data_IF_643803114580
#
_entry.id   IF_643803114580
#
_cell.length_a   1.000
_cell.length_b   1.000
_cell.length_c   1.000
_cell.angle_alpha   90.00
_cell.angle_beta   90.00
_cell.angle_gamma   90.00
#
_symmetry.space_group_name_H-M   'P 1'
#
loop_
_entity.id
_entity.type
_entity.pdbx_description
1 polymer ?
#
# COMPACT_ATOMS: atom_id res chain seq x y z
N UNK A 1 33.48 -66.35 45.04
CA UNK A 1 32.19 -66.01 45.16
C UNK A 1 31.64 -65.07 43.95
N UNK A 2 31.65 -66.13 43.15
CA UNK A 2 29.84 -66.07 42.64
C UNK A 2 29.47 -65.28 41.62
N UNK A 3 30.09 -65.08 40.09
CA UNK A 3 29.24 -65.75 39.02
C UNK A 3 27.73 -65.28 38.85
N UNK A 4 28.15 -64.70 37.60
CA UNK A 4 26.47 -65.35 36.03
C UNK A 4 25.34 -63.94 36.01
N UNK A 5 25.37 -63.38 34.99
CA UNK A 5 24.72 -62.81 34.32
C UNK A 5 23.45 -64.40 33.81
N UNK A 6 22.53 -64.39 33.40
CA UNK A 6 21.66 -63.43 31.87
C UNK A 6 20.19 -63.29 31.54
N UNK A 7 20.30 -62.86 30.55
CA UNK A 7 19.23 -62.60 30.01
C UNK A 7 17.66 -63.43 29.94
N UNK A 8 16.87 -62.44 29.92
CA UNK A 8 15.62 -63.01 28.68
C UNK A 8 14.72 -62.08 27.96
N UNK A 9 14.01 -62.16 26.74
CA UNK A 9 12.99 -61.50 26.28
C UNK A 9 11.80 -62.15 26.29
N UNK A 10 10.63 -61.21 26.38
CA UNK A 10 9.61 -62.00 25.65
C UNK A 10 8.36 -60.83 25.07
N UNK A 11 8.43 -60.61 23.55
CA UNK A 11 7.05 -60.93 22.92
C UNK A 11 5.86 -60.23 23.07
N UNK A 12 5.64 -59.44 22.62
CA UNK A 12 3.98 -58.55 21.87
C UNK A 12 3.48 -59.70 21.83
N UNK A 13 1.78 -59.46 22.15
CA UNK A 13 0.81 -59.06 20.76
C UNK A 13 -0.35 -58.23 21.56
N UNK A 14 -0.95 -57.33 20.77
CA UNK A 14 -2.62 -56.80 20.23
C UNK A 14 -4.03 -57.51 21.53
N UNK A 15 -4.37 -56.67 21.19
CA UNK A 15 -5.91 -56.57 20.69
C UNK A 15 -6.48 -55.69 20.99
N UNK A 16 -7.04 -54.47 20.31
CA UNK A 16 -8.51 -53.77 20.04
C UNK A 16 -9.68 -54.08 20.84
N UNK A 17 -10.15 -53.11 21.37
CA UNK A 17 -12.01 -53.10 21.16
C UNK A 17 -12.14 -51.30 21.59
N UNK A 18 -12.92 -50.73 20.21
CA UNK A 18 -14.38 -49.65 20.26
C UNK A 18 -15.00 -49.01 21.09
N UNK A 19 -15.08 -48.19 21.35
CA UNK A 19 -16.45 -48.02 21.83
C UNK A 19 -16.76 -46.34 21.74
N UNK A 20 -17.51 -46.22 20.62
CA UNK A 20 -18.43 -45.13 20.41
C UNK A 20 -19.27 -44.40 21.21
N UNK A 21 -19.38 -42.99 21.66
CA UNK A 21 -20.50 -42.36 21.39
C UNK A 21 -20.53 -40.74 21.07
N UNK A 22 -20.37 -40.01 20.41
CA UNK A 22 -21.50 -38.85 20.80
C UNK A 22 -21.22 -37.57 20.99
N UNK A 23 -21.04 -36.64 20.12
CA UNK A 23 -21.85 -35.24 19.78
C UNK A 23 -22.08 -35.01 20.72
N UNK A 24 -21.49 -33.58 19.97
CA UNK A 24 -22.20 -31.81 20.14
C UNK A 24 -21.01 -31.03 19.51
N UNK A 25 -21.67 -30.78 18.11
CA UNK A 25 -20.74 -29.51 17.66
C UNK A 25 -21.94 -28.00 18.37
N UNK A 26 -20.90 -27.22 18.30
CA UNK A 26 -21.65 -25.33 17.71
C UNK A 26 -21.12 -25.03 17.13
N UNK A 27 -21.31 -25.09 16.16
CA UNK A 27 -22.30 -23.79 15.18
C UNK A 27 -21.36 -21.98 15.30
N UNK A 28 -20.92 -22.23 14.23
CA UNK A 28 -20.72 -20.73 13.76
C UNK A 28 -21.87 -19.50 13.77
N UNK A 29 -21.25 -18.25 14.80
CA UNK A 29 -22.16 -17.22 14.93
C UNK A 29 -20.83 -16.35 14.55
N UNK A 30 -20.04 -15.92 13.45
CA UNK A 30 -19.48 -14.76 13.16
C UNK A 30 -20.47 -13.71 13.85
N UNK A 31 -20.03 -13.08 14.66
CA UNK A 31 -20.45 -11.56 14.83
C UNK A 31 -20.22 -10.66 13.53
N UNK A 32 -21.11 -10.33 13.06
CA UNK A 32 -20.40 -9.30 12.05
C UNK A 32 -20.20 -7.68 12.48
N UNK A 33 -19.11 -7.55 12.79
CA UNK A 33 -19.48 -6.03 13.38
C UNK A 33 -18.62 -5.29 11.66
N UNK A 34 -20.07 -4.66 11.59
CA UNK A 34 -20.41 -3.63 10.28
C UNK A 34 -19.35 -2.65 10.64
N UNK A 35 -17.76 -2.75 10.29
CA UNK A 35 -17.66 -1.33 9.94
C UNK A 35 -17.43 -1.02 8.29
N UNK A 36 -18.47 -0.56 8.25
CA UNK A 36 -18.42 0.37 6.77
C UNK A 36 -17.63 1.47 6.83
N UNK A 37 -16.41 1.20 6.59
CA UNK A 37 -15.12 2.61 6.07
C UNK A 37 -16.01 2.99 4.86
N UNK A 38 -16.79 4.16 4.21
CA UNK A 38 -16.68 4.53 3.18
C UNK A 38 -15.35 5.16 2.42
N UNK A 39 -14.76 4.52 1.91
CA UNK A 39 -14.14 5.60 0.50
C UNK A 39 -14.73 6.29 -0.02
N UNK A 40 -14.49 7.73 -0.63
CA UNK A 40 -15.39 8.52 -0.94
C UNK A 40 -15.86 8.04 -2.61
N UNK A 41 -17.48 7.96 -2.13
CA UNK A 41 -18.03 7.96 -3.46
C UNK A 41 -18.12 9.12 -3.87
N UNK A 42 -17.86 9.74 -4.91
CA UNK A 42 -18.33 10.81 -5.61
C UNK A 42 -20.16 10.42 -6.00
N UNK A 43 -20.83 11.92 -5.79
CA UNK A 43 -22.17 11.82 -5.51
C UNK A 43 -22.94 11.98 -7.09
N UNK A 44 -23.91 11.36 -7.06
CA UNK A 44 -25.45 11.00 -7.94
C UNK A 44 -25.48 12.11 -9.12
N UNK A 45 -25.73 11.73 -10.14
CA UNK A 45 -26.62 12.20 -11.50
C UNK A 45 -27.93 12.37 -11.10
N UNK A 46 -28.13 14.08 -11.59
CA UNK A 46 -29.51 14.33 -11.55
C UNK A 46 -30.45 13.64 -12.44
N UNK A 47 -32.21 13.63 -12.88
CA UNK A 47 -32.63 12.88 -13.18
C UNK A 47 -33.04 13.22 -15.23
N UNK A 48 -33.35 12.22 -15.73
CA UNK A 48 -34.14 13.20 -16.98
C UNK A 48 -35.16 11.72 -17.13
N UNK A 49 -36.68 12.71 -17.48
CA UNK A 49 -37.52 11.69 -17.70
C UNK A 49 -37.60 11.74 -19.37
N UNK A 50 -38.58 10.71 -20.02
CA UNK A 50 -39.33 10.79 -21.37
C UNK A 50 -39.06 9.84 -22.22
N UNK A 51 -39.76 8.97 -22.63
CA UNK A 51 -40.37 8.63 -24.00
C UNK A 51 -39.60 8.57 -25.41
N UNK A 52 -40.28 7.77 -25.56
CA UNK A 52 -40.66 7.56 -27.42
C UNK A 52 -39.67 6.87 -28.43
N UNK A 53 -40.70 5.50 -28.85
CA UNK A 53 -40.63 4.46 -29.60
C UNK A 53 -39.80 5.03 -30.71
N UNK A 54 -39.55 4.09 -31.20
CA UNK A 54 -39.31 3.18 -32.45
C UNK A 54 -39.03 4.37 -33.72
N UNK A 55 -37.89 3.98 -34.69
CA UNK A 55 -37.86 3.47 -36.21
C UNK A 55 -36.37 3.71 -36.66
N UNK A 56 -36.03 2.29 -37.39
CA UNK A 56 -35.18 2.33 -38.54
C UNK A 56 -33.34 1.85 -38.21
N UNK A 57 -33.25 1.02 -38.02
CA UNK A 57 -32.33 1.41 -39.88
C UNK A 57 -31.00 -0.43 -39.96
N UNK A 58 -31.04 -0.90 -40.76
CA UNK A 58 -30.25 -1.55 -41.25
C UNK A 58 -28.88 -1.40 -40.68
N UNK A 59 -28.04 -2.54 -40.27
CA UNK A 59 -26.83 -2.79 -39.90
C UNK A 59 -25.87 -2.03 -40.71
N UNK A 60 -25.17 -1.19 -40.84
CA UNK A 60 -24.19 -0.62 -41.52
C UNK A 60 -23.11 -1.25 -41.44
N UNK A 61 -21.73 -1.11 -42.52
CA UNK A 61 -20.70 -1.90 -42.09
C UNK A 61 -19.73 -1.12 -40.35
N UNK A 62 -19.47 -1.80 -39.48
CA UNK A 62 -19.15 -2.00 -38.55
C UNK A 62 -17.94 -1.49 -38.56
N UNK A 63 -18.11 0.08 -38.40
CA UNK A 63 -16.64 0.80 -38.05
C UNK A 63 -15.58 -0.03 -37.34
N UNK A 64 -14.30 -0.45 -37.24
CA UNK A 64 -14.00 -1.09 -36.61
C UNK A 64 -13.31 -0.37 -35.36
N UNK A 65 -14.18 -0.45 -34.49
CA UNK A 65 -14.13 -0.31 -33.29
C UNK A 65 -12.20 -0.31 -32.82
N UNK A 66 -11.71 0.23 -32.90
CA UNK A 66 -9.58 0.72 -33.05
C UNK A 66 -9.85 -0.10 -31.47
N UNK A 67 -9.23 -1.20 -31.42
CA UNK A 67 -8.96 -1.74 -29.99
C UNK A 67 -7.60 -0.61 -29.57
N UNK A 68 -8.63 -0.16 -28.02
CA UNK A 68 -8.01 0.58 -27.56
C UNK A 68 -6.53 -0.19 -26.72
N UNK A 69 -5.16 0.19 -27.03
CA UNK A 69 -4.26 -0.20 -27.02
C UNK A 69 -4.29 -1.07 -25.89
N UNK A 70 -3.69 -2.56 -25.49
CA UNK A 70 -3.66 -3.00 -24.23
C UNK A 70 -2.59 -2.13 -23.43
N UNK A 71 -3.24 -2.34 -22.29
CA UNK A 71 -2.26 -1.91 -20.88
C UNK A 71 -0.67 -2.26 -20.89
N UNK A 72 0.15 -1.58 -21.96
CA UNK A 72 1.24 -1.59 -21.77
C UNK A 72 1.84 -1.40 -20.17
N UNK A 73 1.97 -0.97 -19.11
CA UNK A 73 1.91 -0.79 -17.97
C UNK A 73 1.09 -1.49 -16.96
N UNK A 74 1.48 -2.28 -16.44
CA UNK A 74 0.53 -3.36 -15.18
C UNK A 74 1.34 -2.85 -13.97
N UNK A 75 0.57 -2.09 -12.94
CA UNK A 75 0.92 -1.99 -11.19
C UNK A 75 0.47 -3.08 -10.65
N UNK A 76 0.70 -3.47 -10.10
CA UNK A 76 0.66 -4.41 -8.93
C UNK A 76 0.83 -3.98 -7.93
N UNK A 77 0.22 -3.93 -6.42
CA UNK A 77 0.39 -3.43 -5.29
C UNK A 77 -0.36 -3.59 -4.35
N UNK A 78 -0.09 -3.46 -2.84
CA UNK A 78 -1.07 -2.90 -1.96
C UNK A 78 -1.99 -1.52 -2.00
N UNK A 79 -2.26 -0.94 -1.23
CA UNK A 79 -3.27 -0.04 -0.96
C UNK A 79 -2.08 1.30 -1.30
N UNK A 80 -0.67 1.19 -1.35
CA UNK A 80 0.42 2.15 -1.61
C UNK A 80 0.74 2.22 -2.93
N UNK A 81 0.16 1.17 -3.79
CA UNK A 81 -0.11 1.17 -5.71
C UNK A 81 -1.13 2.10 -5.97
N UNK A 82 -1.90 2.71 -5.38
CA UNK A 82 -3.33 3.34 -5.61
C UNK A 82 -3.11 4.91 -5.91
N UNK A 83 -1.67 5.57 -5.63
CA UNK A 83 -0.91 6.79 -6.09
C UNK A 83 -1.11 6.54 -7.58
N UNK A 84 -0.71 5.91 -8.43
CA UNK A 84 -0.53 5.79 -9.59
C UNK A 84 -1.88 5.71 -10.18
N UNK A 85 -2.72 6.09 -9.39
CA UNK A 85 -4.33 5.99 -10.01
C UNK A 85 -4.69 6.86 -10.54
N UNK A 86 -4.06 8.54 -9.77
CA UNK A 86 -3.55 9.70 -10.07
C UNK A 86 -3.43 10.10 -11.78
N UNK A 87 -2.54 9.20 -12.50
CA UNK A 87 -2.15 9.21 -14.25
C UNK A 87 -3.49 8.26 -14.55
N UNK A 88 -4.45 9.29 -15.15
CA UNK A 88 -5.54 8.33 -15.76
C UNK A 88 -5.10 8.12 -17.13
N UNK A 89 -4.50 6.95 -17.77
CA UNK A 89 -4.15 6.93 -19.44
C UNK A 89 -4.52 5.43 -19.52
N UNK A 90 -5.38 4.93 -20.92
CA UNK A 90 -5.31 3.71 -21.12
C UNK A 90 -4.01 3.25 -21.54
N UNK A 91 -2.70 3.05 -21.29
CA UNK A 91 -2.00 2.11 -21.49
C UNK A 91 -1.66 1.54 -19.63
N UNK A 92 -2.21 2.69 -18.58
CA UNK A 92 -1.91 1.99 -17.42
C UNK A 92 -2.98 1.47 -16.66
N UNK A 93 -2.67 -0.10 -16.54
CA UNK A 93 -3.45 -0.85 -16.04
C UNK A 93 -3.21 -0.60 -13.92
N UNK A 94 -3.70 -0.51 -13.37
CA UNK A 94 -3.34 -0.76 -11.53
C UNK A 94 -4.77 -1.83 -10.78
N UNK A 95 -3.98 -2.07 -10.28
CA UNK A 95 -4.18 -4.00 -9.72
C UNK A 95 -3.59 -3.56 -8.35
N UNK A 96 -4.58 -3.41 -7.39
CA UNK A 96 -4.42 -2.80 -6.33
C UNK A 96 -5.13 -4.25 -5.35
N UNK A 97 -4.23 -5.02 -4.30
CA UNK A 97 -4.87 -6.05 -3.54
C UNK A 97 -4.92 -5.46 -2.06
N UNK A 98 -6.31 -5.53 -1.47
CA UNK A 98 -6.37 -4.89 -0.30
C UNK A 98 -5.52 -5.94 0.55
N UNK A 99 -4.52 -5.03 1.83
CA UNK A 99 -4.08 -6.33 2.69
C UNK A 99 -2.71 -6.96 2.22
N UNK A 100 -2.68 -6.86 1.08
CA UNK A 100 -1.66 -7.72 -0.26
C UNK A 100 0.03 -7.39 0.45
N UNK A 101 0.29 -7.89 0.68
CA UNK A 101 1.54 -7.99 1.25
C UNK A 101 2.99 -8.66 0.76
N UNK A 102 3.90 -8.65 0.36
CA UNK A 102 5.58 -9.11 0.32
C UNK A 102 5.48 -10.68 0.83
N UNK A 103 5.43 -10.61 1.99
CA UNK A 103 5.57 -11.98 3.00
C UNK A 103 4.07 -12.80 2.23
N UNK A 104 3.20 -11.87 1.78
CA UNK A 104 2.02 -13.36 2.00
C UNK A 104 2.46 -13.82 0.39
N UNK A 105 2.56 -12.47 -0.91
CA UNK A 105 3.00 -13.42 -2.10
C UNK A 105 4.47 -14.65 -1.99
N UNK A 106 5.61 -14.96 -1.23
CA UNK A 106 5.85 -15.73 -1.13
C UNK A 106 4.82 -17.13 -0.54
N UNK A 107 4.07 -17.07 -0.10
CA UNK A 107 3.30 -18.08 0.22
C UNK A 107 2.51 -19.10 -1.29
N UNK A 108 2.96 -20.04 -1.18
CA UNK A 108 2.24 -20.91 -2.33
C UNK A 108 0.60 -20.94 -2.01
N UNK A 109 -0.16 -20.77 -3.06
CA UNK A 109 -2.13 -20.97 -2.86
C UNK A 109 -2.28 -19.46 -2.38
N UNK A 110 -0.86 -18.91 -2.20
CA UNK A 110 -1.85 -16.86 -2.06
C UNK A 110 -2.59 -16.55 -3.25
N UNK A 111 -3.70 -16.31 -3.28
CA UNK A 111 -5.08 -16.04 -4.40
C UNK A 111 -4.09 -14.72 -4.86
N UNK A 112 -3.50 -13.92 -4.45
CA UNK A 112 -3.25 -12.76 -5.03
C UNK A 112 -1.43 -12.98 -5.92
N UNK A 113 -0.87 -13.88 -5.47
CA UNK A 113 0.15 -14.66 -6.19
C UNK A 113 -0.31 -15.10 -7.85
N UNK A 114 -1.66 -15.87 -7.39
CA UNK A 114 -1.84 -16.44 -8.27
C UNK A 114 -2.69 -15.69 -9.23
N UNK A 115 -3.47 -15.02 -8.86
CA UNK A 115 -3.69 -13.63 -9.74
C UNK A 115 -3.07 -12.60 -10.95
N UNK A 116 -1.81 -12.21 -10.09
CA UNK A 116 -1.12 -11.73 -10.96
C UNK A 116 -0.05 -12.18 -11.93
N UNK A 117 0.07 -13.85 -11.87
CA UNK A 117 0.86 -14.58 -12.27
C UNK A 117 -0.42 -14.83 -13.98
N UNK A 118 -1.39 -15.09 -13.37
CA UNK A 118 -2.33 -15.22 -14.37
C UNK A 118 -2.56 -14.38 -15.34
N UNK A 119 -2.86 -12.79 -14.73
CA UNK A 119 -2.97 -11.24 -15.20
C UNK A 119 -1.85 -11.17 -16.23
N UNK A 120 -0.30 -11.65 -16.18
CA UNK A 120 0.46 -11.28 -16.72
C UNK A 120 0.31 -11.88 -18.37
N UNK A 121 0.07 -13.50 -17.87
CA UNK A 121 0.30 -14.52 -18.74
C UNK A 121 -1.26 -13.86 -19.94
N UNK A 122 -2.20 -13.38 -19.31
CA UNK A 122 -3.02 -13.21 -20.52
C UNK A 122 -2.82 -12.13 -20.91
N UNK A 123 -1.34 -10.96 -20.72
CA UNK A 123 -1.47 -9.99 -21.25
C UNK A 123 -0.16 -9.93 -21.69
N UNK A 124 0.12 -10.98 -22.67
CA UNK A 124 1.65 -10.80 -23.35
C UNK A 124 2.13 -9.55 -23.85
N UNK A 125 1.29 -8.20 -24.35
CA UNK A 125 1.96 -7.13 -24.47
C UNK A 125 2.07 -6.21 -23.68
N UNK A 126 2.16 -7.05 -22.53
CA UNK A 126 2.51 -6.23 -21.17
C UNK A 126 4.35 -5.53 -21.39
N UNK A 127 4.78 -4.38 -22.07
CA UNK A 127 5.93 -3.48 -21.73
C UNK A 127 6.67 -3.86 -20.22
N UNK A 128 6.03 -3.22 -19.04
CA UNK A 128 6.47 -3.26 -17.70
C UNK A 128 5.33 -3.62 -16.58
N UNK A 129 5.61 -4.66 -15.95
CA UNK A 129 5.15 -4.98 -14.60
C UNK A 129 5.44 -4.19 -13.42
N UNK A 130 5.10 -3.34 -12.92
CA UNK A 130 5.15 -2.59 -11.66
C UNK A 130 5.20 -3.18 -10.24
N UNK A 131 5.48 -3.33 -9.24
CA UNK A 131 4.69 -4.26 -8.59
C UNK A 131 5.79 -3.32 -7.30
N UNK A 132 4.26 -2.95 -6.17
CA UNK A 132 4.12 -1.98 -5.37
C UNK A 132 4.05 -2.93 -3.52
N UNK A 133 5.23 -3.42 -3.60
CA UNK A 133 4.46 -4.26 -1.93
C UNK A 133 5.70 -4.47 -1.33
N UNK A 134 5.13 -4.47 0.09
CA UNK A 134 6.49 -4.16 1.42
C UNK A 134 5.80 -3.34 2.39
N UNK A 135 5.45 -2.16 2.20
CA UNK A 135 4.48 -0.94 2.85
C UNK A 135 3.84 -1.95 4.09
N UNK A 136 3.33 -2.48 3.49
CA UNK A 136 2.33 -3.12 4.78
C UNK A 136 3.02 -4.56 5.90
N UNK A 137 4.26 -4.59 5.13
CA UNK A 137 5.25 -5.97 5.82
C UNK A 137 5.84 -4.66 6.60
N UNK A 138 6.11 -3.73 6.37
CA UNK A 138 7.50 -3.27 7.31
C UNK A 138 6.47 -2.55 8.16
N UNK A 139 5.31 -1.78 7.81
CA UNK A 139 4.44 -0.87 8.71
C UNK A 139 3.64 -1.38 9.42
N UNK A 140 2.70 -2.40 8.97
CA UNK A 140 1.49 -3.55 9.49
C UNK A 140 2.10 -5.27 10.33
N UNK A 141 2.69 -5.43 9.10
CA UNK A 141 2.66 -7.01 9.44
C UNK A 141 4.19 -7.10 10.40
N UNK A 142 4.30 -6.32 10.51
CA UNK A 142 5.59 -6.23 11.67
C UNK A 142 4.69 -6.42 13.17
N UNK A 143 4.29 -5.47 13.21
CA UNK A 143 4.02 -5.64 14.42
C UNK A 143 2.45 -6.78 14.82
N UNK A 144 1.81 -6.89 13.76
CA UNK A 144 1.03 -7.62 13.67
C UNK A 144 2.03 -9.43 13.96
N UNK A 145 2.97 -9.80 13.62
CA UNK A 145 3.54 -10.67 13.63
C UNK A 145 4.04 -10.42 15.09
N UNK A 146 4.69 -9.46 16.17
CA UNK A 146 5.14 -9.25 16.98
C UNK A 146 4.46 -9.33 18.13
N UNK A 147 3.26 -8.60 17.96
CA UNK A 147 2.13 -8.37 19.15
C UNK A 147 0.80 -8.89 19.20
N UNK A 148 0.82 -9.31 17.65
CA UNK A 148 -0.55 -9.62 17.14
C UNK A 148 -1.37 -11.26 17.50
N UNK A 149 0.17 -11.98 17.19
CA UNK A 149 0.13 -13.48 16.87
C UNK A 149 0.42 -14.12 18.42
N UNK A 150 -0.02 -15.32 18.82
CA UNK A 150 0.05 -16.40 19.15
C UNK A 150 0.70 -17.75 19.20
N UNK A 151 1.59 -17.81 19.44
CA UNK A 151 3.00 -17.18 20.65
C UNK A 151 3.58 -16.06 19.35
N UNK A 152 4.19 -15.25 19.69
CA UNK A 152 4.55 -13.72 18.90
C UNK A 152 5.20 -14.54 17.93
N UNK A 153 5.91 -13.73 17.16
CA UNK A 153 6.97 -14.43 15.76
C UNK A 153 7.44 -13.10 15.45
N UNK A 154 9.03 -13.11 15.40
CA UNK A 154 9.61 -12.26 14.46
C UNK A 154 10.06 -12.30 13.43
N UNK A 155 9.08 -11.36 12.50
CA UNK A 155 9.53 -10.90 10.28
C UNK A 155 10.59 -10.77 10.46
N UNK A 156 11.16 -11.87 9.60
CA UNK A 156 12.17 -11.69 9.05
C UNK A 156 11.91 -10.70 7.31
N UNK A 157 12.40 -9.81 7.69
CA UNK A 157 12.07 -8.87 6.21
C UNK A 157 13.18 -9.04 5.50
N UNK A 158 14.63 -9.12 5.80
CA UNK A 158 14.84 -9.79 4.55
C UNK A 158 15.05 -11.00 4.03
N UNK A 159 14.47 -12.38 4.40
CA UNK A 159 14.17 -13.16 4.11
C UNK A 159 12.98 -12.93 3.03
N UNK A 160 12.30 -11.84 3.61
CA UNK A 160 10.42 -11.48 2.81
C UNK A 160 11.24 -10.96 1.71
N UNK A 161 11.77 -9.90 1.55
CA UNK A 161 12.31 -9.13 0.79
C UNK A 161 13.07 -9.71 -0.87
N UNK A 162 13.55 -10.88 -0.26
CA UNK A 162 14.74 -12.01 -1.50
C UNK A 162 13.47 -12.84 -1.85
N UNK A 163 12.76 -13.64 -1.22
CA UNK A 163 12.01 -14.16 -1.51
C UNK A 163 10.49 -13.52 -2.93
N UNK A 164 10.30 -12.65 -1.99
CA UNK A 164 9.39 -11.39 -3.01
C UNK A 164 9.91 -11.48 -4.85
N UNK A 165 11.13 -10.92 -4.37
CA UNK A 165 12.03 -10.59 -5.61
C UNK A 165 12.24 -11.71 -6.39
N UNK A 166 12.04 -13.11 -6.02
CA UNK A 166 12.60 -13.81 -6.55
C UNK A 166 11.16 -14.51 -6.97
N UNK A 167 10.32 -14.29 -6.45
CA UNK A 167 8.78 -14.25 -6.73
C UNK A 167 8.28 -13.31 -8.07
N UNK A 168 9.14 -12.35 -8.22
CA UNK A 168 8.42 -11.57 -9.32
C UNK A 168 9.56 -11.73 -10.35
N UNK A 169 10.71 -12.43 -10.22
CA UNK A 169 11.91 -12.74 -11.11
C UNK A 169 11.30 -13.97 -12.13
N UNK A 170 10.48 -14.41 -10.95
CA UNK A 170 10.08 -16.18 -11.51
C UNK A 170 8.49 -16.26 -12.51
N UNK A 171 7.89 -14.71 -12.30
CA UNK A 171 6.63 -14.39 -13.12
C UNK A 171 6.71 -14.62 -14.81
N UNK A 172 5.65 -15.28 -15.23
CA UNK A 172 5.69 -15.31 -16.45
C UNK A 172 5.90 -13.77 -17.49
N UNK A 173 6.23 -13.85 -19.39
CA UNK A 173 5.78 -12.94 -19.68
C UNK A 173 7.14 -12.25 -19.77
N UNK A 174 7.25 -11.54 -21.04
CA UNK A 174 8.66 -10.66 -21.09
C UNK A 174 8.69 -9.56 -20.82
N UNK A 175 7.82 -9.31 -19.61
CA UNK A 175 7.83 -7.71 -19.41
C UNK A 175 9.12 -7.39 -18.48
N UNK A 176 9.20 -6.22 -18.44
CA UNK A 176 10.02 -5.67 -17.79
C UNK A 176 9.74 -5.70 -15.98
N UNK A 177 10.71 -6.07 -15.23
CA UNK A 177 9.95 -6.00 -14.17
C UNK A 177 10.69 -4.90 -12.91
N UNK A 178 9.77 -4.23 -12.46
CA UNK A 178 9.80 -2.75 -11.96
C UNK A 178 9.51 -3.27 -10.18
N UNK A 179 10.67 -3.30 -9.46
CA UNK A 179 10.32 -3.43 -7.72
C UNK A 179 10.53 -2.04 -7.32
N UNK A 180 8.84 -1.74 -6.67
CA UNK A 180 8.96 -0.07 -5.53
C UNK A 180 9.34 -0.52 -4.44
N UNK A 181 10.42 -0.15 -3.63
CA UNK A 181 10.48 0.07 -2.51
C UNK A 181 9.85 0.71 -1.19
N UNK A 182 9.55 -0.13 -0.48
CA UNK A 182 8.46 0.37 1.32
C UNK A 182 8.31 1.94 0.91
N UNK A 183 7.38 2.80 1.10
CA UNK A 183 7.23 3.89 1.22
C UNK A 183 7.88 4.30 2.71
N UNK A 184 8.79 5.40 3.25
CA UNK A 184 8.80 5.85 4.58
C UNK A 184 7.49 5.70 5.53
N UNK A 185 7.89 5.66 6.96
CA UNK A 185 7.00 5.73 8.06
C UNK A 185 6.69 7.56 7.99
N UNK A 186 4.95 7.60 7.28
CA UNK A 186 4.12 9.06 8.18
C UNK A 186 3.75 9.52 9.64
N UNK A 187 4.20 7.98 10.27
CA UNK A 187 3.33 8.76 11.67
C UNK A 187 4.60 9.33 12.27
N UNK A 188 4.68 10.38 12.84
CA UNK A 188 6.12 11.51 13.34
C UNK A 188 5.98 10.91 14.88
N UNK A 189 5.07 10.67 15.67
CA UNK A 189 4.88 10.84 16.71
C UNK A 189 5.15 9.18 16.90
N UNK A 190 5.82 8.39 18.09
CA UNK A 190 5.48 7.31 18.51
C UNK A 190 4.22 6.69 19.07
N UNK A 191 3.55 7.37 19.78
CA UNK A 191 2.61 6.92 20.56
C UNK A 191 0.78 7.14 19.46
N UNK A 192 1.37 7.25 17.95
CA UNK A 192 0.66 7.28 16.86
C UNK A 192 0.64 5.96 16.38
N UNK A 193 1.43 5.40 16.55
CA UNK A 193 1.61 4.15 15.79
C UNK A 193 0.66 2.72 16.17
N UNK A 194 0.56 2.84 17.75
CA UNK A 194 -0.49 1.69 17.82
C UNK A 194 -2.03 2.41 17.77
N UNK A 195 -2.38 3.31 18.28
CA UNK A 195 -3.62 3.95 17.48
C UNK A 195 -3.86 3.91 16.24
N UNK A 196 -2.79 3.81 15.27
CA UNK A 196 -2.81 3.68 13.45
C UNK A 196 -3.20 2.22 13.57
N UNK A 197 -2.20 1.19 13.93
CA UNK A 197 -2.33 -0.05 13.96
C UNK A 197 -3.71 -0.65 14.41
N UNK A 198 -4.01 -0.09 15.46
CA UNK A 198 -5.41 -0.60 15.48
C UNK A 198 -6.74 -0.26 14.92
N UNK A 199 -6.87 1.12 14.38
CA UNK A 199 -7.25 1.85 13.42
C UNK A 199 -7.73 0.89 11.73
N UNK A 200 -6.41 0.41 11.86
CA UNK A 200 -6.53 -0.43 10.30
C UNK A 200 -6.70 -1.66 11.05
N UNK A 201 -7.36 -2.27 11.72
CA UNK A 201 -7.65 -3.40 12.16
C UNK A 201 -6.57 -4.44 12.29
N UNK A 202 -5.04 -3.64 12.44
CA UNK A 202 -4.27 -4.55 12.72
C UNK A 202 -3.85 -5.28 13.65
N UNK A 203 -4.32 -4.75 15.08
CA UNK A 203 -4.61 -5.02 16.00
C UNK A 203 -5.65 -5.06 16.27
N UNK A 204 -6.06 -5.80 17.59
CA UNK A 204 -6.59 -5.17 18.32
C UNK A 204 -6.65 -3.85 19.52
N UNK A 205 -7.48 -3.47 20.25
CA UNK A 205 -6.96 -2.35 20.96
C UNK A 205 -6.47 -2.70 22.14
N UNK A 206 -6.20 -3.80 22.92
CA UNK A 206 -5.72 -4.61 23.92
C UNK A 206 -4.41 -4.64 23.66
N UNK A 207 -4.44 -5.47 22.34
CA UNK A 207 -2.89 -5.56 21.03
C UNK A 207 -1.64 -4.35 20.94
N UNK A 208 -2.74 -3.63 20.26
CA UNK A 208 -2.27 -2.22 20.71
C UNK A 208 -1.30 -1.76 21.59
N UNK A 209 -2.39 -1.28 23.01
CA UNK A 209 -1.44 -0.76 24.21
C UNK A 209 -0.61 -1.51 24.53
N UNK A 210 0.11 -2.67 24.44
CA UNK A 210 0.91 -3.90 24.45
C UNK A 210 2.03 -3.42 24.08
N UNK A 211 2.14 -2.67 22.60
CA UNK A 211 2.99 -2.25 21.75
C UNK A 211 4.17 -1.58 22.28
N UNK A 212 5.10 -1.53 22.71
CA UNK A 212 6.87 -1.01 22.85
C UNK A 212 6.94 0.15 22.16
N UNK A 213 6.68 1.20 23.02
CA UNK A 213 7.51 2.34 22.22
C UNK A 213 8.70 2.48 21.46
N UNK A 214 9.61 1.70 22.13
CA UNK A 214 10.91 1.70 21.32
C UNK A 214 10.46 1.05 19.84
N UNK A 215 9.69 0.42 19.14
CA UNK A 215 9.54 -0.25 18.36
C UNK A 215 8.75 1.13 17.40
N UNK A 216 8.15 1.69 18.09
CA UNK A 216 7.52 2.79 17.34
C UNK A 216 8.25 4.24 17.51
N UNK A 217 9.21 3.97 17.98
CA UNK A 217 10.69 5.28 17.22
C UNK A 217 10.67 5.65 16.13
N UNK A 218 10.55 6.89 15.68
CA UNK A 218 10.66 7.30 13.63
C UNK A 218 12.00 6.81 13.53
N UNK A 219 12.92 6.56 14.44
CA UNK A 219 14.28 6.04 14.21
C UNK A 219 14.02 4.67 13.55
N UNK A 220 13.39 3.74 14.92
CA UNK A 220 13.57 2.23 14.89
C UNK A 220 12.39 2.35 13.11
N UNK A 221 11.35 2.81 12.97
CA UNK A 221 10.47 2.66 11.78
C UNK A 221 11.42 2.71 10.38
N UNK A 222 11.92 4.18 10.49
CA UNK A 222 12.61 4.56 9.25
C UNK A 222 14.01 3.42 8.87
N UNK A 223 14.58 3.13 10.18
CA UNK A 223 15.72 2.10 10.38
C UNK A 223 14.95 0.46 9.64
N UNK A 224 14.07 0.16 9.37
CA UNK A 224 13.51 -0.86 9.09
C UNK A 224 12.98 -1.02 7.67
N UNK A 225 12.49 0.57 7.50
CA UNK A 225 12.08 0.57 5.84
C UNK A 225 13.28 0.58 5.13
N UNK A 226 14.73 1.07 5.45
CA UNK A 226 15.72 1.36 5.27
C UNK A 226 16.50 0.37 4.85
N UNK A 227 16.12 -0.84 5.85
CA UNK A 227 16.84 -2.25 5.77
C UNK A 227 15.81 -3.05 5.10
N UNK A 228 14.80 -2.83 4.78
CA UNK A 228 13.94 -3.85 4.02
C UNK A 228 14.17 -3.37 2.14
N UNK A 229 13.95 -2.02 1.84
CA UNK A 229 14.61 -1.41 0.75
C UNK A 229 15.66 -1.64 0.16
N UNK A 230 16.73 -1.72 1.23
CA UNK A 230 18.38 -2.29 0.78
C UNK A 230 18.61 -3.66 0.38
N UNK A 231 17.73 -4.88 1.28
CA UNK A 231 17.37 -6.20 0.96
C UNK A 231 16.63 -6.23 -0.37
N UNK A 232 15.47 -5.33 -0.62
CA UNK A 232 15.14 -5.86 -2.18
C UNK A 232 15.96 -5.02 -3.16
N UNK A 233 16.64 -4.24 -2.87
CA UNK A 233 17.87 -3.36 -3.89
C UNK A 233 18.70 -4.40 -4.52
N UNK A 234 19.23 -5.29 -3.36
CA UNK A 234 20.42 -6.23 -3.29
C UNK A 234 19.67 -7.45 -4.07
N UNK A 235 18.74 -8.03 -3.91
CA UNK A 235 17.78 -8.77 -4.21
C UNK A 235 17.20 -9.23 -5.95
N UNK A 236 17.02 -7.56 -5.73
CA UNK A 236 16.64 -7.07 -7.47
C UNK A 236 18.06 -7.47 -8.80
N UNK A 237 19.16 -6.57 -7.86
CA UNK A 237 20.26 -6.94 -8.37
C UNK A 237 21.14 -8.63 -8.95
N UNK A 238 20.49 -9.20 -8.18
CA UNK A 238 20.81 -10.76 -8.10
C UNK A 238 20.06 -11.87 -9.60
N UNK A 239 19.08 -10.17 -10.34
CA UNK A 239 18.03 -11.12 -11.20
C UNK A 239 18.15 -9.33 -12.62
N UNK A 240 18.55 -9.91 -14.04
CA UNK A 240 18.99 -9.29 -14.73
C UNK A 240 17.53 -8.67 -15.14
N UNK A 241 16.23 -8.90 -15.08
CA UNK A 241 14.88 -8.70 -15.54
C UNK A 241 14.20 -7.85 -14.41
N UNK A 242 14.72 -7.67 -13.13
CA UNK A 242 14.06 -7.11 -11.98
C UNK A 242 14.94 -5.70 -11.80
N UNK A 243 14.44 -4.60 -12.42
CA UNK A 243 14.87 -3.35 -11.73
C UNK A 243 14.35 -2.87 -10.33
N UNK A 244 15.13 -2.32 -9.37
CA UNK A 244 14.69 -1.71 -8.32
C UNK A 244 14.20 -0.03 -8.19
N UNK A 245 13.43 0.55 -7.59
CA UNK A 245 13.22 2.04 -7.78
C UNK A 245 12.90 2.61 -6.47
N UNK A 246 12.98 3.22 -5.80
CA UNK A 246 12.51 4.25 -5.05
C UNK A 246 12.53 5.63 -4.37
N UNK A 247 11.94 6.33 -4.01
CA UNK A 247 11.65 7.40 -3.39
C UNK A 247 12.47 8.17 -1.88
N UNK A 248 12.52 6.98 -1.50
CA UNK A 248 12.42 7.91 -0.07
C UNK A 248 13.47 8.58 0.72
N UNK A 249 14.82 8.79 0.25
CA UNK A 249 15.51 9.98 0.61
C UNK A 249 14.74 11.28 -0.15
N UNK A 250 14.54 11.41 -1.12
CA UNK A 250 13.34 12.39 -1.47
C UNK A 250 12.46 13.04 -0.85
N UNK A 251 12.00 11.99 -0.14
CA UNK A 251 10.64 11.99 0.52
C UNK A 251 10.93 12.85 2.22
N UNK A 252 12.34 12.48 2.44
CA UNK A 252 12.69 12.29 4.36
C UNK A 252 13.28 13.56 4.55
N UNK A 253 13.25 14.05 5.48
CA UNK A 253 14.37 15.62 5.71
C UNK A 253 15.71 14.23 6.65
N UNK A 254 16.97 14.65 5.95
CA UNK A 254 18.32 13.75 6.18
C UNK A 254 18.17 13.64 7.53
N UNK A 255 18.32 15.60 8.16
CA UNK A 255 18.68 15.75 10.00
C UNK A 255 17.61 15.08 10.39
N UNK A 256 15.81 14.99 10.37
CA UNK A 256 15.30 14.32 11.35
C UNK A 256 14.89 13.07 11.08
N UNK A 257 15.16 12.73 9.55
CA UNK A 257 14.15 11.44 9.30
C UNK A 257 12.94 11.18 9.21
N UNK A 258 12.43 12.53 9.22
CA UNK A 258 10.84 13.06 9.39
C UNK A 258 10.35 13.11 7.80
N UNK A 259 9.42 12.35 7.23
CA UNK A 259 8.45 12.83 5.82
C UNK A 259 8.55 14.05 5.94
N UNK A 260 9.01 15.12 4.94
CA UNK A 260 8.77 16.16 4.50
C UNK A 260 7.81 17.10 4.46
N UNK A 261 7.31 18.07 5.01
CA UNK A 261 6.12 18.59 5.21
C UNK A 261 4.90 18.22 3.86
N UNK A 262 5.27 18.31 2.45
CA UNK A 262 5.18 18.04 1.23
C UNK A 262 4.11 17.08 1.08
N UNK A 263 4.51 15.78 1.88
CA UNK A 263 4.37 14.35 1.72
C UNK A 263 3.48 14.03 2.56
N UNK A 264 3.37 14.81 3.68
CA UNK A 264 3.24 14.52 5.11
C UNK A 264 1.28 14.25 4.98
N UNK A 265 0.72 13.63 5.44
CA UNK A 265 -0.78 14.09 5.74
C UNK A 265 -1.38 14.45 6.75
N UNK A 266 -2.30 15.26 6.60
CA UNK A 266 -3.05 15.67 8.12
C UNK A 266 -3.28 15.24 8.85
N UNK A 267 -3.42 14.03 8.94
CA UNK A 267 -4.42 12.86 10.05
C UNK A 267 -2.53 12.58 10.56
N UNK A 268 -2.95 12.69 11.93
CA UNK A 268 -1.78 11.65 12.36
C UNK A 268 -1.70 10.57 12.60
N UNK A 269 -2.49 9.67 12.74
CA UNK A 269 -2.96 8.11 12.27
C UNK A 269 -2.73 7.45 11.14
N UNK A 270 -2.54 8.63 9.72
CA UNK A 270 -2.77 7.89 8.52
C UNK A 270 -1.15 7.59 7.98
N UNK A 271 -1.18 6.13 7.77
CA UNK A 271 0.40 5.65 7.09
C UNK A 271 0.40 5.93 5.39
N UNK A 272 -0.33 6.68 4.86
CA UNK A 272 -0.29 7.41 3.51
C UNK A 272 0.19 8.26 3.74
N UNK A 273 1.54 8.83 2.70
CA UNK A 273 2.06 9.93 2.66
C UNK A 273 0.65 10.74 1.43
N UNK A 274 0.73 11.92 1.53
CA UNK A 274 -0.01 12.56 0.29
C UNK A 274 0.33 11.97 -1.16
N UNK A 275 -0.52 11.91 -1.57
CA UNK A 275 -0.54 11.08 -3.11
C UNK A 275 -0.49 12.37 -4.27
N UNK A 276 -1.13 13.28 -4.17
CA UNK A 276 -1.02 14.22 -5.11
C UNK A 276 0.40 15.07 -5.44
N UNK A 277 1.05 15.12 -4.48
CA UNK A 277 2.69 15.61 -4.36
C UNK A 277 3.87 14.49 -4.26
N UNK A 278 3.23 13.45 -4.05
CA UNK A 278 4.25 12.19 -3.89
C UNK A 278 3.57 11.40 -5.47
N UNK A 279 3.18 11.62 -6.69
CA UNK A 279 3.22 11.53 -7.48
C UNK A 279 3.81 12.32 -8.74
N UNK A 280 4.09 13.22 -8.09
CA UNK A 280 4.85 14.29 -8.90
C UNK A 280 6.64 14.21 -8.87
N UNK A 281 6.86 13.84 -7.82
CA UNK A 281 8.42 12.87 -7.48
C UNK A 281 8.54 11.59 -8.20
N UNK A 282 7.02 10.63 -8.33
CA UNK A 282 7.28 9.52 -9.58
C UNK A 282 6.97 9.75 -11.03
N UNK A 283 6.76 11.16 -11.44
CA UNK A 283 6.98 11.39 -12.48
C UNK A 283 8.41 12.16 -12.76
N UNK A 284 9.47 11.91 -12.27
CA UNK A 284 10.69 12.74 -12.18
C UNK A 284 11.22 11.63 -12.10
N UNK A 285 11.28 10.27 -11.36
CA UNK A 285 11.72 9.02 -11.31
C UNK A 285 11.27 7.88 -12.56
N UNK A 286 10.00 8.41 -13.27
CA UNK A 286 10.06 7.18 -14.46
C UNK A 286 9.62 7.98 -15.51
N UNK A 287 10.16 8.14 -16.80
CA UNK A 287 10.00 8.88 -17.67
C UNK A 287 8.18 8.65 -18.49
N UNK A 288 8.39 7.46 -18.62
CA UNK A 288 7.18 6.67 -19.56
C UNK A 288 6.20 7.02 -18.50
N UNK A 289 5.89 7.43 -16.86
CA UNK A 289 5.10 7.70 -16.51
C UNK A 289 4.85 9.22 -16.80
N UNK A 290 5.69 9.54 -16.69
CA UNK A 290 5.57 11.42 -16.86
C UNK A 290 5.34 11.69 -18.66
N UNK A 291 5.28 10.83 -19.65
CA UNK A 291 4.50 10.79 -21.10
C UNK A 291 3.30 10.85 -21.23
N UNK A 292 2.95 9.96 -19.86
CA UNK A 292 1.19 9.78 -20.00
C UNK A 292 0.66 10.82 -19.09
N UNK A 293 1.28 11.71 -19.04
CA UNK A 293 0.31 12.81 -18.89
C UNK A 293 0.62 14.01 -19.44
N UNK A 294 -0.79 14.93 -19.10
CA UNK A 294 -1.06 16.30 -19.82
C UNK A 294 -0.15 17.49 -19.42
N UNK A 295 -0.19 18.46 -20.13
CA UNK A 295 0.51 19.62 -19.55
C UNK A 295 -0.42 20.40 -18.24
N UNK A 296 -1.79 19.85 -17.93
CA UNK A 296 -2.34 20.61 -17.36
C UNK A 296 -2.20 19.45 -16.17
N UNK A 297 -1.69 18.54 -15.93
CA UNK A 297 -1.65 17.58 -14.90
C UNK A 297 -1.23 18.15 -13.45
N UNK A 298 -0.27 18.90 -13.30
CA UNK A 298 0.27 19.41 -12.52
C UNK A 298 -0.67 20.30 -11.68
N UNK A 299 -1.40 21.06 -12.32
CA UNK A 299 -2.33 21.88 -11.76
C UNK A 299 -3.68 21.23 -11.23
N UNK A 300 -3.95 20.09 -12.08
CA UNK A 300 -5.11 18.91 -11.62
C UNK A 300 -4.75 18.31 -10.36
N UNK A 301 -3.13 18.58 -10.21
CA UNK A 301 -3.23 17.55 -8.86
C UNK A 301 -2.90 18.60 -7.29
N UNK A 302 -2.97 19.52 -7.95
CA UNK A 302 -2.80 20.75 -6.65
C UNK A 302 -4.24 21.21 -6.43
N UNK A 303 -5.33 21.15 -7.89
CA UNK A 303 -6.53 21.54 -6.87
C UNK A 303 -7.09 19.78 -6.40
N UNK A 304 -6.74 19.13 -6.48
CA UNK A 304 -7.04 17.38 -5.72
C UNK A 304 -6.64 18.03 -4.48
N UNK A 305 -5.12 18.08 -4.47
CA UNK A 305 -4.61 18.46 -3.14
C UNK A 305 -5.77 19.26 -2.45
N UNK A 306 -5.78 20.79 -2.82
CA UNK A 306 -6.22 21.85 -2.00
C UNK A 306 -7.72 21.26 -1.74
N UNK A 307 -8.62 19.86 -2.32
CA UNK A 307 -9.99 19.72 -2.14
C UNK A 307 -9.88 18.62 -1.20
N UNK A 308 -8.79 17.92 -1.12
CA UNK A 308 -8.41 16.38 -0.16
C UNK A 308 -8.46 16.83 1.09
N UNK A 309 -7.30 18.16 1.60
CA UNK A 309 -7.18 19.21 2.58
C UNK A 309 -8.25 19.49 3.34
N UNK A 310 -8.62 20.19 2.43
CA UNK A 310 -9.92 20.44 3.03
C UNK A 310 -11.31 19.62 3.36
N UNK A 311 -11.48 19.11 2.64
CA UNK A 311 -12.98 17.75 2.95
C UNK A 311 -12.15 16.53 4.21
N UNK A 312 -10.68 16.92 4.58
CA UNK A 312 -9.63 15.77 5.31
C UNK A 312 -10.24 16.66 6.36
N UNK A 313 -10.20 17.85 6.40
CA UNK A 313 -9.98 19.08 8.23
C UNK A 313 -11.50 18.95 8.30
N UNK A 314 -12.49 19.03 7.58
CA UNK A 314 -14.09 19.11 7.99
C UNK A 314 -14.26 17.73 8.60
N UNK A 315 -14.00 16.54 7.86
CA UNK A 315 -13.86 14.96 8.57
C UNK A 315 -12.86 14.96 9.92
N UNK A 316 -11.70 15.49 9.69
CA UNK A 316 -11.37 15.30 11.34
C UNK A 316 -11.70 16.51 12.90
N UNK A 317 -12.16 17.44 12.34
CA UNK A 317 -13.44 18.74 12.83
C UNK A 317 -14.31 18.13 13.32
N UNK A 318 -15.18 17.19 12.29
CA UNK A 318 -16.27 16.46 12.87
C UNK A 318 -16.04 15.27 13.98
N UNK A 319 -15.21 14.48 14.21
CA UNK A 319 -14.50 13.63 14.57
C UNK A 319 -13.65 14.19 16.27
N UNK A 320 -13.47 15.43 15.90
CA UNK A 320 -12.80 16.27 17.02
C UNK A 320 -11.34 15.61 17.48
N UNK A 321 -11.01 15.05 16.64
CA UNK A 321 -9.06 14.80 16.24
C UNK A 321 -8.69 16.19 16.39
N UNK A 322 -7.29 16.09 16.71
CA UNK A 322 -6.29 17.15 16.12
C UNK A 322 -6.01 17.15 14.96
N UNK A 323 -5.48 18.18 14.59
CA UNK A 323 -4.87 18.54 12.78
C UNK A 323 -3.55 19.32 13.27
N UNK A 324 -2.63 18.66 12.74
CA UNK A 324 -1.16 18.95 12.39
C UNK A 324 -0.87 19.88 11.14
N UNK A 325 -1.01 21.30 10.97
CA UNK A 325 -0.66 22.21 10.23
C UNK A 325 0.56 22.24 9.37
N UNK A 326 0.58 21.83 8.29
CA UNK A 326 2.02 21.41 7.98
C UNK A 326 2.22 22.29 6.23
N UNK A 327 1.26 22.60 5.84
CA UNK A 327 1.13 23.49 4.71
C UNK A 327 0.96 25.00 4.96
N UNK A 328 2.37 25.39 5.00
CA UNK A 328 2.15 26.98 4.51
C UNK A 328 1.77 26.88 3.26
N UNK A 329 0.92 28.16 3.30
CA UNK A 329 0.12 28.79 1.87
C UNK A 329 1.70 29.20 1.50
N UNK A 330 2.56 29.03 0.31
CA UNK A 330 3.34 29.89 -0.38
C UNK A 330 1.82 30.85 -1.26
N UNK A 331 1.76 31.98 -0.70
CA UNK A 331 0.47 33.16 -1.59
C UNK A 331 0.94 34.28 -0.48
N UNK A 332 1.82 35.08 -1.21
CA UNK A 332 1.97 36.39 -0.74
C UNK A 332 2.63 37.82 -0.94
N UNK A 333 3.82 37.30 -2.38
CA UNK A 333 3.95 38.44 -2.84
C UNK A 333 3.03 39.28 -3.34
N UNK A 334 3.21 40.51 -2.86
CA UNK A 334 2.77 41.85 -3.27
C UNK A 334 3.39 43.02 -3.19
N UNK A 335 4.16 43.12 -3.87
CA UNK A 335 5.33 44.40 -4.51
C UNK A 335 4.16 45.84 -4.41
N UNK A 336 4.38 46.73 -3.81
CA UNK A 336 3.68 47.64 -3.56
C UNK A 336 4.92 48.92 -3.80
N UNK A 337 5.45 49.13 -4.90
CA UNK A 337 6.10 50.58 -5.01
C UNK A 337 5.60 51.91 -4.13
N UNK A 338 6.22 52.98 -4.39
CA UNK A 338 6.33 54.06 -2.88
C UNK A 338 5.36 55.03 -3.96
N UNK A 339 5.33 55.49 -2.86
CA UNK A 339 5.18 56.94 -3.08
C UNK A 339 5.07 58.23 -2.11
N UNK A 340 5.78 58.98 -2.36
CA UNK A 340 6.54 60.27 -1.75
C UNK A 340 4.94 61.13 -1.25
N UNK A 341 5.71 62.09 -0.49
CA UNK A 341 5.43 62.96 0.18
C UNK A 341 6.14 63.63 1.20
N UNK A 342 6.64 64.93 2.08
CA UNK A 342 6.57 65.63 1.45
C UNK A 342 5.70 66.75 2.41
N UNK A 343 6.75 67.53 3.20
CA UNK A 343 5.79 68.26 4.70
C UNK A 343 6.57 68.54 5.62
N UNK A 344 6.89 70.18 5.40
CA UNK A 344 8.03 70.79 6.23
C UNK A 344 7.20 71.67 7.05
N UNK A 345 7.53 72.31 8.34
CA UNK A 345 7.02 73.01 9.06
C UNK A 345 6.31 72.65 10.36
N UNK A 346 6.53 72.47 11.56
CA UNK A 346 6.98 74.13 12.18
C UNK A 346 8.63 73.72 13.67
#
# INVERSE_FOLDING_TARGET
RGCASPERACASPERRASARAASSRPSERAHTCSSKESSPTMGPAAPADGGAAADRAEPGPSRGRERLPEAGYLIFGDSFSRIFSLVRHAEIGIKPYKGGSAKGLTKPGNTNREDIAKTLAQRPGTHTAVFVFGSVDVHMSYYYCKYGREPPEEIDLEAIARAYVAFVAGLPGPAQRLVVGAYPSSLIEAESVPKSVAAYGVLSEAQAARVDLADCSLAARQGRTRAFNAALRAACAEHAAVDFVDICDEMLDPATLQLRPAYLDISTCNIHVVWETTILLWLQRLPWLRERTDSRFESRMRRSLSRYLRDKELEMAAKGIAITRVHESEGGGGGGSGEGSGGGGE
#
